data_IF_759269387060
#
_entry.id   IF_759269387060
#
_cell.length_a   1.000
_cell.length_b   1.000
_cell.length_c   1.000
_cell.angle_alpha   90.00
_cell.angle_beta   90.00
_cell.angle_gamma   90.00
#
_symmetry.space_group_name_H-M   'P 1'
#
loop_
_entity.id
_entity.type
_entity.pdbx_description
1 polymer ?
#
# COMPACT_ATOMS: atom_id res chain seq x y z
N UNK A 1 -39.50 -5.31 1.23
CA UNK A 1 -38.08 -6.01 1.75
C UNK A 1 -37.03 -5.70 2.36
N UNK A 2 -37.10 -5.61 3.57
CA UNK A 2 -35.51 -4.73 3.91
C UNK A 2 -34.24 -4.98 3.71
N UNK A 3 -33.74 -3.90 3.81
CA UNK A 3 -32.55 -4.18 3.17
C UNK A 3 -31.16 -5.24 3.96
N UNK A 4 -30.15 -6.03 3.14
CA UNK A 4 -29.72 -6.71 3.87
C UNK A 4 -28.79 -6.24 4.57
N UNK A 5 -28.25 -6.54 6.31
CA UNK A 5 -27.13 -6.05 6.94
C UNK A 5 -26.22 -6.18 6.52
N UNK A 6 -25.05 -5.36 6.61
CA UNK A 6 -23.41 -4.91 6.23
C UNK A 6 -23.11 -6.06 6.06
N UNK A 7 -22.80 -7.54 7.42
CA UNK A 7 -22.90 -8.54 8.01
C UNK A 7 -23.18 -9.50 6.54
N UNK A 8 -24.10 -9.73 6.36
CA UNK A 8 -25.12 -10.65 5.40
C UNK A 8 -24.57 -10.07 3.86
N UNK A 9 -24.38 -9.29 3.96
CA UNK A 9 -23.63 -8.90 2.57
C UNK A 9 -21.93 -8.72 2.73
N UNK A 10 -21.49 -8.92 3.62
CA UNK A 10 -20.48 -9.33 3.72
C UNK A 10 -19.74 -10.60 3.69
N UNK A 11 -20.70 -11.81 3.83
CA UNK A 11 -20.75 -13.19 3.87
C UNK A 11 -21.07 -13.75 2.45
N UNK A 12 -22.05 -13.02 1.83
CA UNK A 12 -22.37 -13.32 0.62
C UNK A 12 -21.09 -12.68 -0.05
N UNK A 13 -20.40 -11.81 -0.43
CA UNK A 13 -20.04 -11.31 -0.99
C UNK A 13 -18.16 -12.36 -0.91
N UNK A 14 -18.23 -12.63 0.00
CA UNK A 14 -16.82 -13.64 0.30
C UNK A 14 -17.40 -14.76 0.25
N UNK A 15 -18.21 -15.36 0.23
CA UNK A 15 -18.58 -16.77 0.12
C UNK A 15 -18.41 -16.88 -1.52
N UNK A 16 -18.99 -15.95 -2.68
CA UNK A 16 -18.57 -15.73 -3.81
C UNK A 16 -17.93 -15.61 -4.47
N UNK A 17 -17.16 -14.32 -3.91
CA UNK A 17 -15.73 -13.95 -4.43
C UNK A 17 -14.64 -14.39 -3.69
N UNK A 18 -14.60 -15.34 -3.10
CA UNK A 18 -12.95 -15.42 -1.96
C UNK A 18 -13.13 -14.72 -0.88
N UNK A 19 -11.77 -15.37 -0.86
CA UNK A 19 -10.66 -14.16 0.45
C UNK A 19 -10.87 -13.03 -0.11
N UNK A 20 -10.87 -11.92 1.46
CA UNK A 20 -9.79 -10.43 0.81
C UNK A 20 -8.40 -10.58 0.88
N UNK A 21 -7.91 -9.76 -0.51
CA UNK A 21 -6.68 -9.25 -0.58
C UNK A 21 -5.58 -9.68 0.72
N UNK A 22 -6.07 -8.96 1.93
CA UNK A 22 -5.42 -8.84 3.20
C UNK A 22 -5.06 -10.74 3.17
N UNK A 23 -6.38 -11.33 3.56
CA UNK A 23 -6.04 -12.66 3.38
C UNK A 23 -5.16 -13.67 2.66
N UNK A 24 -5.42 -13.27 1.22
CA UNK A 24 -4.75 -13.68 0.31
C UNK A 24 -3.22 -13.55 0.04
N UNK A 25 -3.11 -12.48 0.93
CA UNK A 25 -1.35 -11.85 1.54
C UNK A 25 -0.86 -12.18 2.71
N UNK A 26 -2.01 -12.87 3.70
CA UNK A 26 -1.35 -13.25 4.91
C UNK A 26 -1.53 -12.05 5.52
N UNK A 27 -1.70 -10.80 5.13
CA UNK A 27 -1.76 -9.68 5.77
C UNK A 27 -2.89 -9.61 7.15
N UNK A 28 -2.63 -10.01 8.75
CA UNK A 28 -3.73 -9.50 9.56
C UNK A 28 -3.58 -7.72 9.43
N UNK A 29 -4.30 -7.22 9.00
CA UNK A 29 -4.99 -5.55 8.66
C UNK A 29 -5.17 -5.02 10.02
N UNK A 30 -6.28 -6.26 10.50
CA UNK A 30 -6.76 -5.72 12.17
C UNK A 30 -5.97 -5.40 13.26
N UNK A 31 -4.52 -6.23 12.58
CA UNK A 31 -3.30 -5.62 14.37
C UNK A 31 -3.70 -3.92 14.19
N UNK A 32 -3.51 -3.95 13.02
CA UNK A 32 -3.11 -2.16 12.75
C UNK A 32 -1.87 -1.79 13.31
N UNK A 33 -0.57 -2.62 13.13
CA UNK A 33 0.72 -2.55 13.60
C UNK A 33 1.50 -2.38 12.61
N UNK A 34 2.68 -1.79 13.10
CA UNK A 34 3.79 -0.86 11.71
C UNK A 34 3.62 -1.85 10.36
N UNK A 35 4.01 -3.40 10.54
CA UNK A 35 4.36 -4.24 9.32
C UNK A 35 3.03 -4.37 8.72
N UNK A 36 1.97 -5.19 9.00
CA UNK A 36 1.02 -5.41 8.08
C UNK A 36 0.52 -3.93 7.35
N UNK A 37 0.59 -2.56 8.20
CA UNK A 37 0.27 -1.47 7.22
C UNK A 37 1.37 -1.24 6.20
N UNK A 38 2.28 -1.66 6.28
CA UNK A 38 2.98 -1.44 5.54
C UNK A 38 3.19 -2.03 4.07
N UNK A 39 3.08 -3.81 4.67
CA UNK A 39 3.08 -4.59 3.49
C UNK A 39 1.41 -4.07 3.18
N UNK A 40 0.46 -3.69 3.35
CA UNK A 40 -0.65 -3.75 2.75
C UNK A 40 -0.54 -1.97 1.80
N UNK A 41 -0.02 -1.05 2.17
CA UNK A 41 1.12 0.15 1.65
C UNK A 41 1.50 -0.81 0.23
N UNK A 42 2.27 -1.27 0.32
CA UNK A 42 3.11 -1.75 -0.45
C UNK A 42 2.04 -2.52 -2.09
N UNK A 43 1.25 -2.96 -1.16
CA UNK A 43 0.15 -3.77 -1.86
C UNK A 43 -0.68 -2.67 -2.79
N UNK A 44 -0.86 -2.10 -2.14
CA UNK A 44 -1.58 -0.83 -2.80
C UNK A 44 -1.32 -0.30 -3.88
N UNK A 45 0.10 0.02 -3.82
CA UNK A 45 1.01 0.51 -4.77
C UNK A 45 1.25 -0.11 -6.09
N UNK A 46 1.34 -1.62 -6.16
CA UNK A 46 1.20 -2.78 -7.17
C UNK A 46 -0.23 -2.60 -7.57
N UNK A 47 -1.54 -2.70 -6.76
CA UNK A 47 -2.53 -2.41 -7.54
C UNK A 47 -2.59 -1.22 -8.29
N UNK A 48 -2.13 0.10 -7.77
CA UNK A 48 -2.33 0.97 -8.75
C UNK A 48 -2.16 1.37 -9.99
N UNK A 49 -1.02 0.09 -10.80
CA UNK A 49 -0.85 0.20 -11.86
C UNK A 49 -2.05 -0.67 -12.79
N UNK A 50 -1.69 -0.15 -13.98
CA UNK A 50 -2.84 -0.65 -14.93
C UNK A 50 -2.56 -2.25 -15.33
N UNK A 51 -2.38 -3.07 -14.40
CA UNK A 51 -2.38 -4.55 -14.21
C UNK A 51 -3.18 -5.67 -13.67
N UNK A 52 -3.19 -6.71 -13.91
CA UNK A 52 -4.28 -7.53 -13.00
C UNK A 52 -3.99 -7.84 -11.54
N UNK A 53 -5.59 -7.69 -10.60
CA UNK A 53 -4.89 -8.06 -9.26
C UNK A 53 -4.17 -9.65 -8.79
N UNK A 54 -4.50 -10.25 -9.66
CA UNK A 54 -3.61 -11.16 -9.74
C UNK A 54 -2.42 -11.16 -9.84
N UNK A 55 -1.64 -10.47 -10.60
CA UNK A 55 -0.23 -10.07 -10.57
C UNK A 55 0.41 -9.21 -9.50
N UNK A 56 -0.50 -8.61 -9.33
CA UNK A 56 -0.43 -7.67 -7.94
C UNK A 56 -0.25 -8.02 -6.53
N UNK A 57 -1.10 -9.06 -6.28
CA UNK A 57 -0.92 -10.26 -5.21
C UNK A 57 0.22 -10.77 -5.39
N UNK A 58 0.58 -11.59 -6.35
CA UNK A 58 1.99 -12.31 -6.53
C UNK A 58 3.12 -11.51 -6.25
N UNK A 59 3.18 -10.32 -6.85
CA UNK A 59 4.34 -9.39 -6.43
C UNK A 59 4.36 -8.65 -5.51
N UNK A 60 2.85 -8.29 -4.43
CA UNK A 60 3.06 -8.39 -2.91
C UNK A 60 3.46 -9.44 -2.15
N UNK A 61 3.08 -10.75 -2.64
CA UNK A 61 4.02 -11.96 -2.07
C UNK A 61 5.23 -11.92 -1.99
N UNK A 62 5.80 -11.46 -3.02
CA UNK A 62 6.73 -11.82 -3.51
C UNK A 62 7.79 -11.04 -2.40
N UNK A 63 7.41 -9.92 -2.55
CA UNK A 63 8.46 -8.34 -1.69
C UNK A 63 8.30 -9.08 -0.39
N UNK A 64 7.33 -9.42 1.28
CA UNK A 64 7.28 -10.66 1.95
C UNK A 64 7.96 -11.84 2.04
N UNK A 65 8.20 -12.32 0.92
CA UNK A 65 9.02 -13.90 0.75
C UNK A 65 10.12 -13.27 0.87
N UNK A 66 10.69 -12.34 0.34
CA UNK A 66 11.74 -11.74 0.52
C UNK A 66 12.57 -11.32 1.91
N UNK A 67 11.60 -10.98 2.88
CA UNK A 67 11.10 -10.38 4.12
C UNK A 67 11.05 -9.35 4.31
N UNK A 68 10.72 -8.27 3.21
CA UNK A 68 10.53 -6.43 2.57
C UNK A 68 9.38 -6.18 3.58
N UNK A 69 9.01 -6.61 5.03
CA UNK A 69 8.12 -6.60 5.41
C UNK A 69 7.87 -5.41 6.37
N UNK A 70 9.05 -4.45 5.93
CA UNK A 70 9.22 -3.09 7.08
C UNK A 70 10.21 -2.16 6.00
N UNK A 71 9.69 -0.68 6.06
CA UNK A 71 9.79 0.33 5.32
C UNK A 71 11.60 0.43 5.53
N UNK A 72 12.25 0.06 6.43
CA UNK A 72 13.55 -0.82 6.80
C UNK A 72 14.01 -1.66 6.03
N UNK A 73 13.66 -2.65 6.29
CA UNK A 73 14.40 -4.05 5.01
C UNK A 73 14.12 -3.63 3.80
N UNK A 74 12.89 -2.86 3.08
CA UNK A 74 12.95 -2.63 2.11
C UNK A 74 13.74 -1.66 1.39
N UNK A 75 14.14 -0.48 2.04
CA UNK A 75 15.10 -0.04 1.74
C UNK A 75 16.35 -0.22 1.54
N UNK A 76 16.61 -1.28 2.39
CA UNK A 76 18.00 -1.90 2.29
C UNK A 76 18.68 -2.90 1.61
N UNK A 77 17.08 -3.54 0.31
CA UNK A 77 16.87 -4.01 -0.21
C UNK A 77 17.81 -2.89 -1.92
N UNK A 78 18.86 -3.28 -2.48
CA UNK A 78 19.08 -2.93 -3.55
C UNK A 78 17.70 -2.50 -4.84
N UNK A 79 18.21 -1.67 -5.65
CA UNK A 79 17.27 -1.26 -7.04
C UNK A 79 17.23 -2.66 -7.38
N UNK A 80 18.25 -3.20 -8.10
CA UNK A 80 18.39 -4.46 -8.90
C UNK A 80 17.51 -5.70 -8.12
N UNK A 81 17.78 -5.72 -6.56
CA UNK A 81 17.12 -7.19 -6.14
C UNK A 81 15.34 -6.71 -6.40
N UNK A 82 15.15 -5.81 -5.83
CA UNK A 82 13.82 -4.92 -6.50
C UNK A 82 13.17 -5.29 -7.50
N UNK A 83 13.65 -5.13 -8.62
CA UNK A 83 13.56 -5.35 -9.93
C UNK A 83 13.36 -6.60 -10.34
N UNK A 84 14.51 -7.55 -9.90
CA UNK A 84 14.72 -8.73 -10.14
C UNK A 84 13.18 -9.65 -9.57
N UNK A 85 13.22 -9.47 -8.10
CA UNK A 85 12.04 -10.00 -7.09
C UNK A 85 10.34 -9.55 -7.95
N UNK A 86 10.04 -8.25 -8.54
CA UNK A 86 8.86 -7.62 -9.24
C UNK A 86 8.77 -8.42 -10.77
N UNK A 87 10.44 -8.66 -11.11
CA UNK A 87 10.32 -8.97 -12.52
C UNK A 87 9.68 -10.82 -12.80
N UNK A 88 10.42 -11.36 -11.40
CA UNK A 88 10.13 -12.64 -11.43
C UNK A 88 8.56 -13.16 -10.86
N UNK A 89 8.07 -12.68 -10.50
CA UNK A 89 6.73 -12.40 -9.95
C UNK A 89 5.66 -11.86 -10.70
N UNK A 90 5.98 -11.50 -12.50
CA UNK A 90 5.07 -11.28 -13.18
C UNK A 90 4.52 -10.14 -13.51
N UNK A 91 5.40 -9.24 -12.78
CA UNK A 91 5.59 -7.45 -12.61
C UNK A 91 6.39 -6.96 -13.68
N UNK A 92 6.94 -7.35 -14.77
CA UNK A 92 8.01 -7.07 -16.16
C UNK A 92 7.83 -5.76 -16.23
N UNK A 93 6.56 -5.45 -16.86
CA UNK A 93 5.98 -4.48 -17.55
C UNK A 93 6.41 -2.65 -16.26
N UNK A 94 6.47 -2.65 -14.90
CA UNK A 94 6.75 -2.18 -14.16
C UNK A 94 7.47 -2.12 -13.35
N UNK A 95 8.44 -3.33 -13.11
CA UNK A 95 8.90 -3.56 -12.48
C UNK A 95 10.14 -2.24 -11.83
N UNK A 96 11.21 -1.85 -13.04
CA UNK A 96 12.04 -0.57 -12.84
C UNK A 96 11.18 0.90 -11.95
N UNK A 97 10.08 1.16 -12.86
CA UNK A 97 9.56 2.10 -12.16
C UNK A 97 8.79 1.82 -10.29
N UNK A 98 8.63 0.43 -10.69
CA UNK A 98 7.74 0.26 -9.33
C UNK A 98 9.10 0.23 -8.42
N UNK A 99 10.20 -0.76 -8.76
CA UNK A 99 11.02 -0.95 -7.53
C UNK A 99 11.40 0.61 -7.23
N UNK A 100 11.88 1.80 -8.12
CA UNK A 100 12.57 2.84 -7.31
C UNK A 100 10.99 3.77 -6.65
N UNK A 101 9.86 3.64 -7.02
CA UNK A 101 8.89 4.05 -6.13
C UNK A 101 9.16 3.58 -4.79
N UNK A 102 8.88 2.33 -4.75
CA UNK A 102 8.86 1.38 -2.91
C UNK A 102 10.21 1.94 -2.82
N UNK A 103 11.60 2.25 -2.90
CA UNK A 103 12.49 2.66 -2.55
C UNK A 103 12.19 3.98 -1.83
N UNK A 104 12.02 5.18 -2.92
CA UNK A 104 11.39 6.51 -2.43
C UNK A 104 10.60 6.34 -1.47
N UNK A 105 9.25 5.91 -1.34
CA UNK A 105 8.40 5.78 -0.74
C UNK A 105 9.03 5.53 0.84
N UNK A 106 10.02 4.35 0.96
CA UNK A 106 10.92 3.78 2.09
C UNK A 106 11.47 5.04 2.54
N UNK A 107 12.30 5.44 1.81
CA UNK A 107 13.43 6.66 2.71
C UNK A 107 12.32 7.90 3.23
N UNK A 108 11.01 8.19 2.65
CA UNK A 108 10.09 9.26 3.04
C UNK A 108 9.61 8.90 4.24
N UNK A 109 9.07 7.54 4.13
CA UNK A 109 8.51 6.50 5.35
C UNK A 109 9.80 6.39 6.52
N UNK A 110 11.08 6.29 6.25
CA UNK A 110 12.25 6.58 7.46
C UNK A 110 12.30 7.86 7.74
N UNK A 111 12.53 9.10 6.65
CA UNK A 111 12.74 10.25 7.30
C UNK A 111 11.98 10.95 7.98
N UNK A 112 10.73 10.69 7.71
CA UNK A 112 9.57 11.87 8.20
C UNK A 112 8.92 10.61 9.49
N UNK A 113 8.12 9.79 9.01
CA UNK A 113 7.74 8.90 9.64
C UNK A 113 8.38 8.04 10.36
N UNK A 114 9.57 7.96 10.41
CA UNK A 114 10.24 6.82 11.54
C UNK A 114 9.91 5.58 10.84
N UNK A 115 9.67 5.37 9.84
CA UNK A 115 9.10 3.66 9.41
C UNK A 115 7.57 3.78 10.07
N UNK A 116 6.53 3.63 10.50
CA UNK A 116 5.52 4.00 11.12
C UNK A 116 4.43 4.76 10.62
N UNK A 117 3.70 4.11 9.29
CA UNK A 117 2.23 4.92 9.15
C UNK A 117 1.29 5.24 9.78
N UNK A 118 1.50 4.78 11.01
CA UNK A 118 0.74 5.67 12.24
C UNK A 118 0.93 6.87 12.45
N UNK A 119 2.14 7.23 12.36
CA UNK A 119 2.78 8.75 12.55
C UNK A 119 2.44 9.77 11.65
N UNK A 120 2.19 9.36 9.65
CA UNK A 120 1.51 9.82 9.01
C UNK A 120 0.06 9.85 9.27
N UNK A 121 -0.46 8.93 9.71
CA UNK A 121 -2.36 9.14 10.20
C UNK A 121 -2.60 10.25 11.37
N UNK A 122 -1.64 10.12 12.26
CA UNK A 122 -1.35 11.16 13.38
C UNK A 122 -1.24 12.41 12.49
N UNK A 123 -0.33 13.06 12.20
CA UNK A 123 0.04 13.88 11.39
C UNK A 123 -0.91 14.77 10.51
N UNK A 124 -1.59 13.68 10.03
CA UNK A 124 -3.06 14.10 8.87
C UNK A 124 -3.79 14.20 9.67
N UNK A 125 -3.71 14.37 10.99
CA UNK A 125 -4.98 14.60 11.86
C UNK A 125 -6.14 12.89 11.28
N UNK A 126 -6.45 12.44 11.12
CA UNK A 126 -6.89 11.36 10.95
C UNK A 126 -7.92 11.98 9.88
N UNK A 127 -7.54 12.70 8.60
CA UNK A 127 -8.50 13.54 8.11
C UNK A 127 -8.06 12.55 6.64
N UNK A 128 -8.57 12.54 5.39
CA UNK A 128 -8.75 11.97 4.92
C UNK A 128 -8.44 12.31 3.16
N UNK A 129 -8.59 13.05 3.01
CA UNK A 129 -7.50 14.22 2.09
C UNK A 129 -6.62 14.22 2.43
N UNK A 130 -5.79 14.87 4.14
CA UNK A 130 -4.57 14.85 4.18
C UNK A 130 -4.11 14.24 4.28
N UNK A 131 -4.59 12.75 4.43
CA UNK A 131 -3.91 11.68 4.54
C UNK A 131 -3.76 11.06 2.97
N UNK A 132 -4.49 11.28 2.03
CA UNK A 132 -4.30 10.76 0.41
C UNK A 132 -3.21 11.80 0.33
N UNK A 133 -3.21 13.11 0.54
CA UNK A 133 -2.23 14.25 0.17
C UNK A 133 -0.56 13.82 1.02
N UNK A 134 -0.68 13.44 2.31
CA UNK A 134 0.33 12.94 2.73
C UNK A 134 1.08 11.32 2.10
N UNK A 135 0.25 10.66 1.36
CA UNK A 135 0.59 9.39 0.90
C UNK A 135 1.29 9.88 -0.58
N UNK A 136 0.23 10.75 -1.43
CA UNK A 136 0.80 10.71 -3.06
C UNK A 136 2.19 12.36 -3.12
N UNK A 137 2.69 13.03 -1.91
CA UNK A 137 3.37 13.93 -1.74
C UNK A 137 5.21 13.26 -1.42
N UNK A 138 5.12 12.14 -2.51
CA UNK A 138 6.83 12.01 -2.76
C UNK A 138 7.23 13.16 -3.74
N UNK A 139 6.41 14.60 -4.21
CA UNK A 139 6.47 14.80 -5.15
C UNK A 139 5.92 16.64 -5.36
N UNK A 140 5.08 17.01 -4.08
CA UNK A 140 4.39 18.04 -3.92
C UNK A 140 4.43 18.90 -2.35
N UNK A 141 5.74 19.36 -2.13
CA UNK A 141 5.57 19.87 -0.81
C UNK A 141 4.98 21.18 -0.65
N UNK A 142 4.79 21.58 -0.94
CA UNK A 142 3.69 22.96 -1.21
C UNK A 142 2.34 23.22 -1.09
N UNK A 143 1.25 22.16 -1.65
CA UNK A 143 -0.12 22.52 -1.96
C UNK A 143 -1.27 21.47 -0.97
N UNK A 144 -0.87 22.07 0.15
CA UNK A 144 -1.45 21.54 1.27
C UNK A 144 -2.91 22.07 1.09
N UNK A 145 -2.97 23.24 0.97
CA UNK A 145 -4.26 24.28 0.31
C UNK A 145 -4.64 23.83 -0.97
N UNK A 146 -4.51 23.27 -2.11
CA UNK A 146 -4.64 23.38 -3.04
C UNK A 146 -5.46 21.69 -3.30
N UNK A 147 -5.28 20.69 -2.22
CA UNK A 147 -6.11 19.34 -2.12
C UNK A 147 -7.18 20.00 -1.46
N UNK A 148 -7.04 20.77 -0.15
CA UNK A 148 -7.90 21.37 0.80
C UNK A 148 -9.37 21.53 -0.18
N UNK A 149 -9.17 22.70 -1.08
CA UNK A 149 -10.13 23.09 -1.56
C UNK A 149 -10.83 22.07 -2.76
N UNK A 150 -9.75 21.26 -3.57
CA UNK A 150 -10.34 20.08 -4.22
C UNK A 150 -11.54 19.49 -3.56
N UNK A 151 -11.38 18.96 -2.53
CA UNK A 151 -12.17 18.12 -1.76
C UNK A 151 -13.27 19.08 -0.86
N UNK A 152 -13.39 19.99 -1.07
CA UNK A 152 -14.84 20.72 -0.98
C UNK A 152 -15.47 20.96 -1.04
N UNK A 153 -15.27 20.49 -2.91
CA UNK A 153 -16.78 20.77 -3.60
C UNK A 153 -16.88 19.93 -4.38
#
# INVERSE_FOLDING_TARGET
>A
MAKPSHDAVLAALLERHGRTYCDELGIDIEKGTPSPLFRWLCASLLFSARISAELAVQAAAALAEQGWTTPQKLADATWKERVRTLNASGYARFDERTATMLGETCEILLDRYKGDLRRLREEAERDLPRLVTALVRTELADDYDGVREAAAG
#
